data_IF_978466739717
#
_entry.id   IF_978466739717
#
_cell.length_a   1.000
_cell.length_b   1.000
_cell.length_c   1.000
_cell.angle_alpha   90.00
_cell.angle_beta   90.00
_cell.angle_gamma   90.00
#
_symmetry.space_group_name_H-M   'P 1'
#
loop_
_entity.id
_entity.type
_entity.pdbx_description
1 polymer ?
#
# COMPACT_ATOMS: atom_id res chain seq x y z
N UNK A 1 -29.13 -27.73 -26.28
CA UNK A 1 -27.87 -27.62 -25.60
C UNK A 1 -28.52 -26.23 -24.77
N UNK A 2 -27.77 -26.48 -23.22
CA UNK A 2 -28.77 -24.92 -22.40
C UNK A 2 -27.50 -23.83 -23.06
N UNK A 3 -28.53 -22.77 -22.95
CA UNK A 3 -27.47 -21.35 -22.55
C UNK A 3 -26.92 -21.06 -22.01
N UNK A 4 -25.89 -21.01 -21.43
CA UNK A 4 -25.50 -20.43 -20.21
C UNK A 4 -24.81 -18.40 -20.76
N UNK A 5 -25.26 -18.01 -19.57
CA UNK A 5 -24.48 -16.50 -19.64
C UNK A 5 -23.28 -16.56 -19.34
N UNK A 6 -21.74 -16.52 -20.09
CA UNK A 6 -20.47 -16.90 -19.81
C UNK A 6 -20.20 -15.03 -18.83
N UNK A 7 -19.84 -15.25 -18.03
CA UNK A 7 -19.81 -14.19 -16.77
C UNK A 7 -18.14 -13.93 -17.42
N UNK A 8 -17.85 -12.86 -18.27
CA UNK A 8 -16.33 -11.85 -18.46
C UNK A 8 -15.42 -12.18 -17.67
N UNK A 9 -16.23 -11.54 -16.24
CA UNK A 9 -15.17 -11.24 -14.81
C UNK A 9 -14.73 -12.72 -14.25
N UNK A 10 -15.30 -13.92 -14.78
CA UNK A 10 -14.89 -14.87 -13.52
C UNK A 10 -13.35 -15.40 -13.63
N UNK A 11 -12.79 -15.39 -12.63
CA UNK A 11 -11.28 -15.70 -12.44
C UNK A 11 -10.21 -14.46 -12.53
N UNK A 12 -11.00 -13.66 -12.90
CA UNK A 12 -10.24 -12.28 -12.93
C UNK A 12 -9.83 -11.70 -11.51
N UNK A 13 -8.31 -11.23 -11.16
CA UNK A 13 -7.99 -10.63 -9.80
C UNK A 13 -9.09 -9.40 -10.01
N UNK A 14 -9.04 -9.12 -8.62
CA UNK A 14 -9.90 -7.83 -8.17
C UNK A 14 -9.14 -6.78 -7.85
N UNK A 15 -9.52 -5.97 -8.82
CA UNK A 15 -8.47 -4.93 -8.90
C UNK A 15 -9.82 -3.22 -8.33
N UNK A 16 -9.13 -2.76 -7.91
CA UNK A 16 -9.58 -1.26 -7.15
C UNK A 16 -8.88 -0.27 -7.80
N UNK A 17 -9.44 0.07 -9.10
CA UNK A 17 -8.83 1.00 -9.76
C UNK A 17 -7.49 0.95 -10.45
N UNK A 18 -7.33 0.07 -10.81
CA UNK A 18 -6.05 -0.75 -11.49
C UNK A 18 -5.04 -1.06 -10.33
N UNK A 19 -5.31 -0.73 -9.22
CA UNK A 19 -4.55 -1.98 -8.30
C UNK A 19 -5.18 -3.09 -7.83
N UNK A 20 -3.87 -4.09 -7.60
CA UNK A 20 -4.60 -5.29 -7.25
C UNK A 20 -4.66 -5.28 -5.68
N UNK A 21 -6.14 -6.44 -5.18
CA UNK A 21 -6.23 -5.87 -4.35
C UNK A 21 -5.16 -6.38 -3.11
N UNK A 22 -4.44 -7.41 -3.18
CA UNK A 22 -3.04 -7.42 -2.60
C UNK A 22 -2.14 -6.48 -2.05
N UNK A 23 -2.00 -6.13 -2.74
CA UNK A 23 -1.03 -4.59 -3.03
C UNK A 23 -1.60 -3.15 -2.58
N UNK A 24 -2.98 -3.35 -2.35
CA UNK A 24 -3.92 -2.54 -1.43
C UNK A 24 -3.87 -2.47 -0.67
N UNK A 25 -3.66 -3.66 -0.22
CA UNK A 25 -3.59 -3.93 1.31
C UNK A 25 -2.17 -3.54 2.13
N UNK A 26 -1.29 -3.67 1.09
CA UNK A 26 0.80 -3.09 1.20
C UNK A 26 0.83 -1.86 1.26
N UNK A 27 0.18 -1.57 0.72
CA UNK A 27 0.09 0.20 0.14
C UNK A 27 -0.45 0.94 1.72
N UNK A 28 -1.98 0.52 2.39
CA UNK A 28 -2.25 1.01 3.50
C UNK A 28 -1.80 0.52 4.64
N UNK A 29 -1.62 -0.32 4.38
CA UNK A 29 -0.61 -0.71 5.82
C UNK A 29 0.55 -0.47 5.96
N UNK A 30 1.36 -0.45 5.00
CA UNK A 30 2.76 -0.06 4.62
C UNK A 30 2.76 1.93 4.99
N UNK A 31 1.76 2.33 4.80
CA UNK A 31 1.66 3.98 5.16
C UNK A 31 1.18 3.81 6.50
N UNK A 32 0.71 2.90 6.81
CA UNK A 32 -0.14 3.25 8.76
C UNK A 32 1.05 2.72 9.23
N UNK A 33 1.77 1.80 8.97
CA UNK A 33 3.34 1.48 9.46
C UNK A 33 4.04 2.38 9.88
N UNK A 34 4.43 3.22 8.98
CA UNK A 34 5.38 3.93 8.76
C UNK A 34 4.92 5.19 9.51
N UNK A 35 3.88 5.44 9.20
CA UNK A 35 2.91 6.79 10.51
C UNK A 35 3.16 6.29 12.02
N UNK A 36 2.91 4.99 12.10
CA UNK A 36 3.50 4.37 13.64
C UNK A 36 4.46 4.33 14.23
N UNK A 37 5.47 4.55 12.98
CA UNK A 37 6.86 4.19 13.32
C UNK A 37 7.44 5.48 13.37
N UNK A 38 7.23 6.66 12.75
CA UNK A 38 7.09 8.16 12.93
C UNK A 38 6.29 8.34 14.78
N UNK A 39 5.82 8.19 14.98
CA UNK A 39 4.80 8.58 16.21
C UNK A 39 6.15 8.00 17.12
N UNK A 40 6.33 6.81 16.97
CA UNK A 40 6.88 6.29 18.10
C UNK A 40 8.76 6.58 18.30
N UNK A 41 9.05 6.92 17.44
CA UNK A 41 10.06 7.57 16.96
C UNK A 41 10.10 8.82 17.84
N UNK A 42 9.09 9.49 17.69
CA UNK A 42 9.17 10.94 18.04
C UNK A 42 8.46 11.19 19.66
N UNK A 43 8.12 10.27 19.89
CA UNK A 43 7.30 9.93 21.34
C UNK A 43 8.61 9.35 22.65
N UNK A 44 9.70 8.67 22.06
CA UNK A 44 10.67 8.13 22.46
C UNK A 44 11.85 9.64 22.68
N UNK A 45 11.38 10.55 22.06
CA UNK A 45 11.74 12.03 22.32
C UNK A 45 13.45 12.31 20.74
N UNK A 46 13.14 11.59 19.57
CA UNK A 46 14.09 11.57 18.58
C UNK A 46 14.00 12.81 17.97
N UNK A 47 15.14 13.51 17.48
CA UNK A 47 15.01 14.73 16.62
C UNK A 47 14.02 14.78 15.63
N UNK A 48 13.15 16.09 15.75
CA UNK A 48 12.12 16.46 14.41
C UNK A 48 12.49 16.13 12.65
N UNK A 49 13.45 16.41 12.84
CA UNK A 49 14.16 16.97 11.13
C UNK A 49 14.17 15.24 11.06
N UNK A 50 14.58 13.85 11.81
CA UNK A 50 14.90 12.65 11.65
C UNK A 50 14.06 11.87 11.43
N UNK A 51 12.78 12.29 12.01
CA UNK A 51 11.38 11.71 12.39
C UNK A 51 10.79 12.45 11.33
N UNK A 52 10.81 13.10 10.03
CA UNK A 52 10.07 13.83 9.09
C UNK A 52 10.84 13.02 7.86
N UNK A 53 12.67 13.18 8.38
CA UNK A 53 13.35 12.59 6.96
C UNK A 53 12.77 10.96 6.75
N UNK A 54 12.75 10.15 7.88
CA UNK A 54 12.35 9.03 7.81
C UNK A 54 10.46 8.64 7.39
N UNK A 55 10.06 9.69 7.69
CA UNK A 55 8.57 9.73 7.63
C UNK A 55 8.55 9.29 6.31
N UNK A 56 9.31 10.42 5.30
CA UNK A 56 8.82 11.43 3.86
C UNK A 56 9.70 10.16 3.09
N UNK A 57 11.07 9.61 3.63
CA UNK A 57 11.29 8.58 2.78
C UNK A 57 10.65 7.48 3.04
N UNK A 58 10.32 7.03 3.82
CA UNK A 58 9.65 5.77 4.53
C UNK A 58 8.52 5.34 3.57
N UNK A 59 7.31 6.75 3.54
CA UNK A 59 5.89 6.51 2.73
C UNK A 59 6.69 7.10 1.18
N UNK A 60 7.57 7.69 0.63
CA UNK A 60 7.93 7.60 -0.80
C UNK A 60 8.42 5.98 -1.28
N UNK A 61 9.19 5.28 -0.18
CA UNK A 61 9.58 4.17 -0.54
C UNK A 61 8.29 2.97 -0.26
N UNK A 62 7.35 2.89 0.64
CA UNK A 62 6.17 2.25 0.49
C UNK A 62 5.72 2.22 -0.82
N UNK A 63 5.33 4.21 -1.36
CA UNK A 63 4.53 4.27 -2.70
C UNK A 63 4.97 3.64 -3.66
N UNK A 64 6.48 3.43 -4.01
CA UNK A 64 7.05 3.26 -5.12
C UNK A 64 7.06 1.81 -5.49
N UNK A 65 7.46 1.13 -4.09
CA UNK A 65 7.49 -0.48 -4.46
C UNK A 65 6.02 -1.01 -4.61
N UNK A 66 4.89 -0.47 -3.56
CA UNK A 66 3.62 -0.83 -4.21
C UNK A 66 3.56 -0.84 -5.72
N UNK A 67 3.48 0.62 -6.53
CA UNK A 67 3.24 0.81 -7.75
C UNK A 67 4.33 -0.21 -8.23
N UNK A 68 5.38 -0.14 -8.07
CA UNK A 68 6.47 -1.09 -8.62
C UNK A 68 6.40 -2.66 -8.88
N UNK A 69 5.35 -3.08 -7.68
CA UNK A 69 4.84 -4.42 -7.65
C UNK A 69 3.91 -4.77 -8.37
N UNK A 70 2.85 -3.52 -8.21
CA UNK A 70 1.83 -3.44 -9.14
C UNK A 70 1.63 -3.39 -10.35
N UNK A 71 2.32 -4.52 -10.88
CA UNK A 71 2.34 -4.90 -12.67
C UNK A 71 1.51 -5.78 -12.76
#
# INVERSE_FOLDING_TARGET
MASWEINKGVGRTVEFKGLKAQYLFLFAGGLLATFLLVVICYMCGMDQYLCLGLGATGATLVVWQTFALNR
#
